data_IF_782311446138
#
_entry.id   IF_782311446138
#
_cell.length_a   1.000
_cell.length_b   1.000
_cell.length_c   1.000
_cell.angle_alpha   90.00
_cell.angle_beta   90.00
_cell.angle_gamma   90.00
#
_symmetry.space_group_name_H-M   'P 1'
#
loop_
_entity.id
_entity.type
_entity.pdbx_description
1 polymer ?
#
# COMPACT_ATOMS: atom_id res chain seq x y z
N UNK A 1 -14.34 -11.24 70.51
CA UNK A 1 -15.09 -10.24 70.52
C UNK A 1 -14.85 -9.56 69.48
N UNK A 2 -14.62 -9.20 67.93
CA UNK A 2 -13.66 -8.47 67.61
C UNK A 2 -14.06 -9.11 65.87
N UNK A 3 -15.09 -9.14 65.10
CA UNK A 3 -15.38 -9.30 63.61
C UNK A 3 -14.90 -7.81 62.69
N UNK A 4 -14.61 -7.53 61.98
CA UNK A 4 -14.25 -6.69 61.18
C UNK A 4 -14.87 -6.99 59.59
N UNK A 5 -15.86 -7.04 59.34
CA UNK A 5 -16.52 -6.92 58.07
C UNK A 5 -16.36 -5.92 56.83
N UNK A 6 -15.41 -5.68 55.88
CA UNK A 6 -16.02 -5.03 54.62
C UNK A 6 -15.73 -5.90 53.86
N UNK A 7 -16.97 -6.30 53.26
CA UNK A 7 -17.40 -7.10 51.81
C UNK A 7 -17.64 -5.56 51.05
N UNK A 8 -16.92 -5.48 50.43
CA UNK A 8 -17.36 -4.32 48.88
C UNK A 8 -18.07 -5.00 47.39
N UNK A 9 -19.50 -5.21 47.91
CA UNK A 9 -20.15 -5.47 46.60
C UNK A 9 -20.00 -4.43 45.35
N UNK A 10 -18.86 -4.62 44.70
CA UNK A 10 -19.44 -4.65 43.18
C UNK A 10 -20.51 -4.77 42.26
N UNK A 11 -21.61 -4.19 42.42
CA UNK A 11 -22.77 -3.87 41.59
C UNK A 11 -22.34 -4.05 39.78
N UNK A 12 -22.91 -5.16 39.82
CA UNK A 12 -22.30 -5.93 38.25
C UNK A 12 -23.53 -4.64 37.63
N UNK A 13 -23.25 -3.89 36.78
CA UNK A 13 -24.46 -3.06 36.28
C UNK A 13 -24.82 -4.29 34.71
N UNK A 14 -25.73 -5.22 34.40
CA UNK A 14 -26.40 -5.59 33.31
C UNK A 14 -26.64 -4.58 32.49
N UNK A 15 -25.69 -4.07 31.40
CA UNK A 15 -25.64 -3.34 30.42
C UNK A 15 -27.11 -4.37 29.57
N UNK A 16 -28.17 -3.65 29.11
CA UNK A 16 -29.33 -3.92 28.58
C UNK A 16 -28.65 -3.53 27.05
N UNK A 17 -27.93 -4.67 26.37
CA UNK A 17 -27.45 -4.79 25.09
C UNK A 17 -29.17 -4.31 24.15
N UNK A 18 -29.56 -3.07 23.65
CA UNK A 18 -30.46 -2.85 22.44
C UNK A 18 -29.85 -3.61 21.35
N UNK A 19 -30.63 -4.24 20.46
CA UNK A 19 -30.27 -4.42 19.31
C UNK A 19 -29.80 -3.75 18.47
N UNK A 20 -28.24 -3.47 17.81
CA UNK A 20 -27.61 -2.86 17.23
C UNK A 20 -28.29 -2.38 15.83
N UNK A 21 -28.50 -1.42 15.91
CA UNK A 21 -29.31 -0.71 14.36
C UNK A 21 -28.01 -1.06 13.60
N UNK A 22 -28.45 -1.47 12.59
CA UNK A 22 -27.14 -1.73 11.41
C UNK A 22 -26.84 -0.61 11.09
N UNK A 23 -25.01 -0.22 11.08
CA UNK A 23 -24.83 1.52 11.19
C UNK A 23 -25.19 2.18 10.07
N UNK A 24 -25.80 3.03 9.94
CA UNK A 24 -26.21 3.68 8.98
C UNK A 24 -25.24 4.22 8.16
N UNK A 25 -24.75 3.59 7.31
CA UNK A 25 -23.45 3.71 5.83
C UNK A 25 -23.74 5.23 5.87
N UNK A 26 -22.52 6.73 5.86
CA UNK A 26 -22.80 7.57 5.70
C UNK A 26 -23.02 7.69 4.44
N UNK A 27 -23.41 8.70 3.98
CA UNK A 27 -24.57 8.89 2.59
C UNK A 27 -23.51 8.98 1.41
N UNK A 28 -23.48 7.89 1.16
CA UNK A 28 -22.06 7.39 -0.14
C UNK A 28 -22.15 8.80 -1.01
N UNK A 29 -20.72 9.41 -1.27
CA UNK A 29 -20.90 10.53 -2.02
C UNK A 29 -21.03 9.81 -3.39
N UNK A 30 -21.94 10.59 -4.61
CA UNK A 30 -22.28 9.57 -5.45
C UNK A 30 -21.35 8.55 -6.40
N UNK A 31 -20.41 10.00 -6.57
CA UNK A 31 -18.95 9.40 -7.47
C UNK A 31 -18.10 7.44 -6.47
N UNK A 32 -18.43 7.88 -5.56
CA UNK A 32 -17.94 6.36 -5.45
C UNK A 32 -18.43 5.19 -5.98
N UNK A 33 -20.05 4.88 -5.82
CA UNK A 33 -21.00 4.31 -6.70
C UNK A 33 -20.00 3.80 -7.86
N UNK A 34 -19.61 5.23 -8.89
CA UNK A 34 -19.30 5.35 -9.91
C UNK A 34 -17.63 4.84 -10.60
N UNK A 35 -17.08 4.49 -9.24
CA UNK A 35 -15.96 3.89 -9.44
C UNK A 35 -15.81 2.66 -8.85
N UNK A 36 -16.46 2.37 -8.03
CA UNK A 36 -15.80 0.86 -7.60
C UNK A 36 -16.32 -0.45 -8.54
N UNK A 37 -17.31 -0.24 -9.81
CA UNK A 37 -17.20 -0.94 -10.61
C UNK A 37 -15.83 -1.21 -11.60
N UNK A 38 -15.19 0.42 -11.81
CA UNK A 38 -14.15 0.32 -12.45
C UNK A 38 -12.73 -0.21 -11.95
N UNK A 39 -12.95 0.10 -10.60
CA UNK A 39 -11.62 -0.78 -9.76
C UNK A 39 -12.00 -2.21 -9.28
N UNK A 40 -12.99 -2.39 -9.43
CA UNK A 40 -13.10 -4.27 -9.21
C UNK A 40 -13.00 -4.83 -10.48
N UNK A 41 -13.14 -4.11 -12.13
CA UNK A 41 -12.52 -4.85 -13.14
C UNK A 41 -11.21 -4.30 -13.95
N UNK A 42 -10.77 -3.54 -12.90
CA UNK A 42 -8.71 -3.22 -12.99
C UNK A 42 -8.21 -4.59 -11.57
N UNK A 43 -9.43 -4.89 -10.59
CA UNK A 43 -8.25 -6.05 -9.20
C UNK A 43 -8.54 -7.18 -10.64
N UNK A 44 -9.58 -7.76 -10.86
CA UNK A 44 -9.65 -9.09 -11.38
C UNK A 44 -8.94 -8.86 -12.74
N UNK A 45 -8.21 -8.00 -13.24
CA UNK A 45 -6.78 -8.65 -14.12
C UNK A 45 -5.56 -8.32 -13.65
N UNK A 46 -5.34 -8.06 -11.89
CA UNK A 46 -4.28 -8.69 -11.21
C UNK A 46 -4.32 -9.69 -10.86
N UNK A 47 -3.10 -10.77 -11.72
CA UNK A 47 -2.55 -11.96 -11.17
C UNK A 47 -1.10 -12.17 -10.53
N UNK A 48 -1.09 -12.16 -9.37
CA UNK A 48 -0.04 -12.19 -8.75
C UNK A 48 0.63 -14.03 -8.96
N UNK A 49 1.84 -14.24 -9.61
CA UNK A 49 2.75 -15.80 -9.76
C UNK A 49 2.60 -16.01 -8.29
N UNK A 50 2.62 -16.04 -7.47
CA UNK A 50 2.76 -16.98 -6.26
C UNK A 50 2.06 -18.24 -6.12
N UNK A 51 3.20 -18.78 -5.42
CA UNK A 51 2.79 -20.10 -5.46
C UNK A 51 1.70 -20.53 -4.63
N UNK A 52 0.80 -21.33 -5.23
CA UNK A 52 -0.43 -21.04 -4.04
C UNK A 52 -0.05 -22.61 -3.54
N UNK A 53 -0.86 -23.30 -2.08
CA UNK A 53 -1.46 -22.42 -1.38
C UNK A 53 -1.21 -20.97 -0.35
N UNK A 54 -1.53 -19.77 -0.85
CA UNK A 54 -0.67 -18.59 -0.15
C UNK A 54 -1.75 -18.09 1.46
N UNK A 55 -1.35 -18.48 2.77
CA UNK A 55 -2.07 -17.55 3.43
C UNK A 55 -1.77 -16.25 3.58
N UNK A 56 -2.46 -15.55 4.07
CA UNK A 56 -2.62 -14.14 4.19
C UNK A 56 -2.51 -13.65 5.96
N UNK A 57 -1.49 -13.18 6.83
CA UNK A 57 -1.72 -13.26 8.69
C UNK A 57 -1.34 -11.98 8.16
N UNK A 58 -2.69 -10.84 8.56
CA UNK A 58 -2.78 -9.67 9.01
C UNK A 58 -2.51 -9.18 10.44
N UNK A 59 -1.77 -8.62 11.01
CA UNK A 59 -1.49 -7.69 12.49
C UNK A 59 -2.32 -7.09 12.49
N UNK A 60 -3.20 -7.58 13.88
CA UNK A 60 -4.01 -6.54 14.41
C UNK A 60 -3.87 -6.14 15.78
N UNK A 61 -2.70 -6.11 16.20
CA UNK A 61 -2.10 -6.03 17.51
C UNK A 61 -2.33 -4.40 17.40
N UNK A 62 -2.35 -3.56 19.17
CA UNK A 62 -2.60 -2.65 19.41
C UNK A 62 -1.61 -1.40 18.58
N UNK A 63 -0.33 -2.14 19.04
CA UNK A 63 0.92 -1.23 18.17
C UNK A 63 0.52 -0.84 16.65
N UNK A 64 -0.72 -1.25 15.81
CA UNK A 64 -0.73 -1.39 14.75
C UNK A 64 -2.06 0.01 14.75
N UNK A 65 -2.74 0.65 15.54
CA UNK A 65 -3.67 1.71 15.80
C UNK A 65 -3.66 2.49 14.38
N UNK A 66 -2.43 2.66 14.29
CA UNK A 66 -2.86 4.40 12.91
C UNK A 66 -2.51 3.63 11.65
N UNK A 67 -1.71 2.39 11.40
CA UNK A 67 -1.80 1.63 10.19
C UNK A 67 -2.68 0.26 10.33
N UNK A 68 -3.72 0.04 11.11
CA UNK A 68 -4.76 -1.02 10.69
C UNK A 68 -5.31 -0.92 9.83
N UNK A 69 -6.25 0.28 9.44
CA UNK A 69 -6.80 -0.08 8.42
C UNK A 69 -6.09 -0.33 6.81
N UNK A 70 -5.10 0.73 6.81
CA UNK A 70 -4.18 0.29 5.50
C UNK A 70 -3.85 -1.14 5.61
N UNK A 71 -3.07 -1.78 6.99
CA UNK A 71 -2.87 -3.07 7.02
C UNK A 71 -3.56 -4.14 6.62
N UNK A 72 -4.92 -3.66 6.86
CA UNK A 72 -6.47 -4.84 6.24
C UNK A 72 -6.31 -4.48 5.25
N UNK A 73 -6.50 -3.49 4.06
CA UNK A 73 -6.79 -3.12 2.71
C UNK A 73 -5.78 -3.90 2.67
N UNK A 74 -4.80 -4.00 2.37
CA UNK A 74 -3.48 -5.02 2.29
C UNK A 74 -3.57 -6.22 1.89
N UNK A 75 -3.76 -6.72 3.19
CA UNK A 75 -4.35 -7.87 3.56
C UNK A 75 -5.26 -8.70 3.04
N UNK A 76 -6.56 -8.22 2.82
CA UNK A 76 -8.07 -8.14 2.34
C UNK A 76 -7.76 -8.40 0.73
N UNK A 77 -6.93 -7.51 0.06
CA UNK A 77 -6.69 -6.95 -1.33
C UNK A 77 -5.71 -8.09 -1.64
N UNK A 78 -4.54 -8.40 -0.92
CA UNK A 78 -3.96 -9.88 -1.50
C UNK A 78 -4.58 -10.95 -1.40
N UNK A 79 -5.48 -11.10 -0.39
CA UNK A 79 -6.79 -11.98 -0.26
C UNK A 79 -7.21 -12.51 -1.38
N UNK A 80 -7.85 -11.15 -2.05
CA UNK A 80 -8.91 -11.06 -3.30
C UNK A 80 -8.25 -11.97 -4.48
N UNK A 81 -6.77 -10.88 -4.39
CA UNK A 81 -6.11 -11.18 -5.44
C UNK A 81 -5.19 -12.50 -6.05
N UNK A 82 -5.12 -13.02 -4.87
CA UNK A 82 -4.33 -13.99 -4.14
C UNK A 82 -5.14 -15.67 -4.06
N UNK A 83 -6.40 -15.44 -3.79
CA UNK A 83 -7.75 -16.50 -3.83
C UNK A 83 -7.01 -16.74 -2.23
N UNK A 84 -6.56 -16.29 -1.70
CA UNK A 84 -5.79 -16.68 -0.15
C UNK A 84 -6.45 -16.68 0.99
N UNK A 85 -5.80 -17.50 1.99
CA UNK A 85 -6.41 -17.70 3.24
C UNK A 85 -6.16 -16.72 3.88
N UNK A 86 -6.97 -16.21 4.59
CA UNK A 86 -6.93 -14.99 5.38
C UNK A 86 -7.23 -14.91 7.01
N UNK A 87 -6.25 -14.65 8.12
CA UNK A 87 -6.23 -15.07 9.05
C UNK A 87 -5.77 -13.11 9.83
N UNK A 88 -6.33 -12.99 11.09
CA UNK A 88 -5.62 -11.61 11.74
C UNK A 88 -5.13 -12.22 12.99
N UNK A 89 -4.20 -11.34 13.63
CA UNK A 89 -3.81 -11.98 14.71
C UNK A 89 -3.31 -10.93 16.04
N UNK A 90 -3.51 -10.85 17.34
CA UNK A 90 -3.43 -9.66 17.98
C UNK A 90 -2.37 -10.79 19.24
N UNK A 91 -3.16 -11.07 20.58
CA UNK A 91 -2.58 -12.17 21.16
C UNK A 91 -2.53 -13.20 21.32
N UNK A 92 -3.86 -13.98 20.11
CA UNK A 92 -4.47 -14.77 19.33
C UNK A 92 -4.74 -14.33 18.05
N UNK A 93 -5.08 -16.31 17.29
CA UNK A 93 -5.80 -15.82 15.99
C UNK A 93 -7.00 -15.55 16.09
N UNK A 94 -7.67 -15.02 15.14
CA UNK A 94 -8.73 -15.08 14.49
C UNK A 94 -9.11 -14.78 13.48
N UNK A 95 -10.37 -15.18 12.65
CA UNK A 95 -11.05 -15.17 11.37
C UNK A 95 -11.62 -14.41 11.23
N UNK A 96 -11.56 -13.14 10.28
CA UNK A 96 -12.51 -12.01 9.85
C UNK A 96 -13.97 -12.89 9.82
N UNK A 97 -14.79 -11.87 9.86
CA UNK A 97 -16.53 -12.06 9.93
C UNK A 97 -16.76 -12.87 8.45
N UNK A 98 -15.81 -12.52 7.19
CA UNK A 98 -15.71 -12.77 6.36
C UNK A 98 -14.53 -12.93 5.24
N UNK A 99 -14.60 -13.59 4.36
CA UNK A 99 -12.95 -13.79 3.36
C UNK A 99 -13.99 -13.14 2.42
N UNK A 100 -12.63 -11.98 2.24
CA UNK A 100 -13.07 -10.59 0.93
C UNK A 100 -13.20 -10.87 -0.42
N UNK A 101 -13.83 -10.76 -1.10
CA UNK A 101 -14.22 -11.32 -2.95
C UNK A 101 -14.33 -10.11 -3.55
N UNK A 102 -14.63 -8.89 -3.28
CA UNK A 102 -14.98 -7.58 -3.82
C UNK A 102 -13.99 -6.51 -3.27
N UNK A 103 -14.02 -5.61 -3.72
CA UNK A 103 -13.50 -3.75 -2.94
C UNK A 103 -14.30 -3.63 -1.88
N UNK A 104 -15.45 -3.91 -2.45
CA UNK A 104 -16.56 -3.46 -1.13
C UNK A 104 -16.32 -4.40 0.28
N UNK A 105 -16.15 -5.82 -0.06
CA UNK A 105 -15.59 -6.80 1.81
C UNK A 105 -14.66 -6.09 1.69
N UNK A 106 -13.46 -5.66 1.16
CA UNK A 106 -11.85 -5.19 1.56
C UNK A 106 -12.39 -4.05 2.21
N UNK A 107 -13.10 -3.16 1.81
CA UNK A 107 -13.49 -1.89 2.56
C UNK A 107 -14.06 -1.98 3.45
N UNK A 108 -15.40 -2.93 3.65
CA UNK A 108 -16.01 -3.67 5.37
C UNK A 108 -15.01 -3.52 6.03
N UNK A 109 -14.17 -4.69 5.70
CA UNK A 109 -13.05 -5.71 6.92
C UNK A 109 -12.22 -4.90 7.03
N UNK A 110 -11.75 -3.76 6.83
CA UNK A 110 -11.00 -2.19 6.95
C UNK A 110 -11.67 -1.53 7.90
N UNK A 111 -13.36 -1.28 7.82
CA UNK A 111 -14.04 -0.66 8.69
C UNK A 111 -14.37 -1.19 9.89
N UNK A 112 -14.44 -2.32 10.10
CA UNK A 112 -14.79 -2.88 11.10
C UNK A 112 -13.21 -4.03 11.91
N UNK A 113 -12.38 -4.37 11.83
CA UNK A 113 -11.32 -4.52 11.64
C UNK A 113 -10.40 -3.45 12.79
N UNK A 114 -10.88 -3.90 14.07
CA UNK A 114 -9.91 -3.12 15.06
C UNK A 114 -8.51 -3.38 15.94
N UNK A 115 -7.48 -2.42 16.23
CA UNK A 115 -6.32 -3.18 17.01
C UNK A 115 -6.52 -2.87 18.31
N UNK A 116 -5.61 -4.35 18.54
CA UNK A 116 -5.98 -4.06 19.96
C UNK A 116 -4.89 -5.38 20.76
N UNK A 117 -4.94 -5.86 21.96
CA UNK A 117 -4.17 -6.60 22.49
C UNK A 117 -2.81 -6.26 22.35
N UNK A 118 -1.82 -7.21 22.48
CA UNK A 118 -0.12 -7.66 22.20
C UNK A 118 0.06 -7.97 21.00
N UNK A 119 0.90 -8.28 20.56
CA UNK A 119 1.95 -8.72 18.84
C UNK A 119 2.75 -10.22 19.36
N UNK A 120 1.44 -11.03 18.69
CA UNK A 120 1.97 -12.23 18.58
C UNK A 120 1.73 -13.20 17.37
N UNK A 121 3.00 -12.93 16.42
CA UNK A 121 2.90 -13.54 15.14
C UNK A 121 2.95 -14.57 15.53
N UNK A 122 3.77 -15.48 15.83
CA UNK A 122 3.61 -16.72 15.81
C UNK A 122 2.18 -17.09 15.79
N UNK A 123 1.63 -16.58 16.80
CA UNK A 123 0.47 -16.76 16.65
C UNK A 123 -0.83 -17.75 15.59
N UNK A 124 -0.39 -16.15 14.35
CA UNK A 124 -1.04 -16.03 13.27
C UNK A 124 -0.38 -17.25 12.47
N UNK A 125 0.44 -18.36 12.95
CA UNK A 125 1.22 -19.46 12.06
C UNK A 125 0.50 -20.82 12.49
N UNK A 126 0.21 -20.31 13.78
CA UNK A 126 -0.37 -21.68 15.13
C UNK A 126 -1.62 -22.73 14.12
N UNK A 127 -2.30 -22.18 13.66
CA UNK A 127 -3.59 -23.32 12.89
C UNK A 127 -2.96 -23.97 11.48
N UNK A 128 -1.85 -23.39 11.12
CA UNK A 128 -1.72 -24.27 10.03
C UNK A 128 -0.36 -24.97 10.43
N UNK A 129 0.06 -24.81 11.36
CA UNK A 129 1.45 -25.41 11.45
C UNK A 129 0.73 -26.77 12.38
N UNK A 130 -0.18 -26.49 13.36
CA UNK A 130 -0.96 -27.38 14.13
C UNK A 130 -1.57 -28.30 13.31
N UNK A 131 -2.39 -28.12 12.20
CA UNK A 131 -2.90 -28.36 11.25
C UNK A 131 -2.65 -29.49 10.41
N UNK A 132 -0.89 -28.95 10.09
CA UNK A 132 0.19 -29.20 9.27
C UNK A 132 -0.19 -29.20 7.95
N UNK A 133 -1.36 -28.05 7.58
CA UNK A 133 -1.48 -27.31 6.36
C UNK A 133 -0.35 -27.07 5.41
N UNK A 134 -0.34 -27.59 3.99
CA UNK A 134 0.81 -27.31 3.14
C UNK A 134 0.49 -25.54 2.67
N UNK A 135 0.79 -24.81 3.31
CA UNK A 135 0.98 -23.36 2.42
C UNK A 135 2.48 -22.74 2.38
N UNK A 136 2.44 -22.89 0.77
CA UNK A 136 3.46 -22.24 0.11
C UNK A 136 4.37 -21.13 -0.09
N UNK A 137 3.01 -19.89 0.37
CA UNK A 137 3.67 -18.82 0.17
C UNK A 137 3.14 -18.39 1.42
N UNK A 138 3.78 -17.49 2.57
CA UNK A 138 2.94 -16.63 3.23
C UNK A 138 2.93 -15.43 3.31
N UNK A 139 2.42 -14.79 3.65
CA UNK A 139 2.49 -12.84 3.28
C UNK A 139 1.78 -12.68 5.02
N UNK A 140 2.99 -11.85 5.57
CA UNK A 140 3.03 -11.52 7.12
C UNK A 140 2.81 -10.04 7.34
N UNK A 141 2.03 -9.40 7.07
CA UNK A 141 1.24 -7.99 7.29
C UNK A 141 1.97 -7.62 8.32
N UNK A 142 2.91 -6.90 9.50
CA UNK A 142 2.51 -6.05 10.92
C UNK A 142 4.20 -5.09 10.62
N UNK A 143 3.92 -4.74 11.90
CA UNK A 143 5.20 -3.56 12.47
C UNK A 143 6.36 -4.56 12.96
N UNK A 144 6.30 -5.95 13.04
CA UNK A 144 7.28 -6.49 13.30
C UNK A 144 7.78 -6.32 15.07
N UNK A 145 7.26 -5.61 15.67
CA UNK A 145 7.29 -5.75 16.91
C UNK A 145 6.86 -6.51 17.89
N UNK A 146 7.07 -7.91 17.74
CA UNK A 146 6.31 -9.17 18.09
C UNK A 146 7.04 -9.55 19.68
N UNK A 147 5.96 -9.34 20.78
CA UNK A 147 6.40 -8.83 22.13
C UNK A 147 5.54 -10.67 22.82
N UNK A 148 5.01 -11.57 22.10
CA UNK A 148 4.59 -12.41 22.93
C UNK A 148 5.03 -13.71 22.51
N UNK A 149 5.27 -15.12 22.51
CA UNK A 149 4.53 -15.93 22.13
C UNK A 149 3.34 -16.94 21.45
N UNK A 150 3.72 -17.74 20.65
CA UNK A 150 2.87 -18.32 19.86
C UNK A 150 2.81 -19.84 20.67
N UNK A 151 1.74 -20.61 20.74
CA UNK A 151 1.59 -21.67 21.27
C UNK A 151 0.46 -22.49 20.57
N UNK A 152 1.60 -23.52 20.30
CA UNK A 152 1.25 -24.54 19.31
C UNK A 152 0.41 -25.90 20.07
N UNK A 153 -0.56 -27.10 19.30
CA UNK A 153 -1.25 -27.75 20.27
C UNK A 153 -0.42 -28.98 20.62
N UNK A 154 1.38 -29.51 20.37
CA UNK A 154 1.98 -30.07 20.77
C UNK A 154 2.60 -29.73 21.97
N UNK A 155 2.55 -28.12 22.21
CA UNK A 155 3.16 -27.73 23.76
C UNK A 155 4.14 -26.72 23.60
N UNK A 156 4.77 -26.50 22.28
CA UNK A 156 5.76 -25.31 21.51
C UNK A 156 5.25 -24.57 21.88
N UNK A 157 6.11 -23.47 23.09
CA UNK A 157 5.84 -22.06 23.13
C UNK A 157 7.06 -21.39 22.56
N UNK A 158 7.00 -20.31 21.36
CA UNK A 158 7.99 -19.76 21.03
C UNK A 158 7.97 -18.42 20.50
N UNK A 159 9.07 -17.66 19.38
CA UNK A 159 8.32 -16.93 18.55
C UNK A 159 7.93 -16.99 16.95
N UNK A 160 7.65 -16.01 16.54
CA UNK A 160 7.04 -16.28 14.82
C UNK A 160 8.51 -16.67 14.36
N UNK A 161 9.86 -16.61 14.48
CA UNK A 161 10.99 -16.90 13.57
C UNK A 161 11.06 -18.36 14.02
N UNK A 162 11.09 -18.67 15.19
CA UNK A 162 11.47 -20.18 15.54
C UNK A 162 10.38 -21.15 14.92
N UNK A 163 9.14 -20.96 15.22
CA UNK A 163 7.93 -21.38 14.93
C UNK A 163 7.62 -21.50 13.24
N UNK A 164 8.21 -20.57 12.69
CA UNK A 164 7.93 -20.65 11.07
C UNK A 164 9.59 -21.90 10.38
N UNK A 165 10.74 -21.43 11.51
CA UNK A 165 11.99 -22.67 11.03
C UNK A 165 11.31 -23.99 11.27
N UNK A 166 10.61 -24.27 12.32
CA UNK A 166 10.02 -25.89 12.65
C UNK A 166 8.56 -26.24 11.40
N UNK A 167 8.59 -25.30 10.96
CA UNK A 167 7.38 -25.00 9.78
C UNK A 167 7.91 -25.72 8.65
N UNK A 168 8.83 -25.11 8.32
CA UNK A 168 9.97 -25.02 7.23
C UNK A 168 10.22 -26.16 6.89
N UNK A 169 11.01 -26.76 8.18
CA UNK A 169 11.62 -27.97 8.53
C UNK A 169 10.45 -29.48 8.41
N UNK A 170 9.50 -29.36 8.84
CA UNK A 170 8.43 -30.24 8.98
C UNK A 170 7.77 -30.87 8.03
N UNK A 171 6.90 -29.27 7.83
CA UNK A 171 6.04 -29.07 6.76
C UNK A 171 6.15 -28.82 5.72
N UNK A 172 6.87 -27.80 5.04
CA UNK A 172 7.49 -27.44 3.74
C UNK A 172 7.77 -26.04 3.60
N UNK A 173 9.22 -26.24 3.19
CA UNK A 173 9.81 -25.10 2.88
C UNK A 173 9.70 -23.51 1.88
N UNK A 174 8.59 -23.23 2.95
CA UNK A 174 7.74 -21.81 2.49
C UNK A 174 8.42 -20.77 1.96
N UNK A 175 7.92 -19.72 0.99
CA UNK A 175 8.38 -18.57 1.08
C UNK A 175 7.68 -17.39 2.27
N UNK A 176 8.19 -16.78 2.55
CA UNK A 176 7.49 -15.47 3.25
C UNK A 176 8.03 -14.15 2.70
N UNK A 177 6.66 -13.34 2.62
CA UNK A 177 6.90 -11.97 2.49
C UNK A 177 6.42 -10.96 3.55
N UNK A 178 7.29 -10.39 4.09
CA UNK A 178 6.96 -8.95 4.80
C UNK A 178 6.36 -8.33 4.42
N UNK A 179 5.19 -7.73 4.82
CA UNK A 179 4.59 -6.35 4.67
C UNK A 179 4.77 -5.39 5.93
N UNK A 180 6.06 -4.78 6.02
CA UNK A 180 6.26 -4.05 7.37
C UNK A 180 6.03 -2.46 7.57
N UNK A 181 5.31 -2.09 8.27
CA UNK A 181 5.03 -1.13 8.91
C UNK A 181 5.88 -0.18 9.99
N UNK A 182 6.48 0.29 9.60
CA UNK A 182 7.91 0.78 10.45
C UNK A 182 8.43 2.42 10.54
N UNK A 183 8.86 2.42 11.69
CA UNK A 183 8.74 4.10 12.12
C UNK A 183 9.77 4.64 10.91
N UNK A 184 10.70 4.23 10.43
CA UNK A 184 11.40 5.08 9.66
C UNK A 184 11.58 4.39 8.18
N UNK A 185 11.48 5.00 6.95
CA UNK A 185 11.43 4.23 5.52
C UNK A 185 13.22 3.66 5.45
N UNK A 186 14.25 3.96 6.12
CA UNK A 186 15.45 3.20 6.16
C UNK A 186 15.62 1.76 7.39
N UNK A 187 14.88 2.03 8.31
CA UNK A 187 14.73 0.84 9.49
C UNK A 187 14.20 -0.81 8.32
N UNK A 188 14.87 -1.92 9.15
CA UNK A 188 15.13 -2.80 9.16
C UNK A 188 13.80 -3.46 10.31
N UNK A 189 12.86 -4.65 9.98
CA UNK A 189 12.65 -4.40 10.82
C UNK A 189 12.74 -6.01 11.81
N UNK A 190 12.55 -6.45 12.91
CA UNK A 190 13.45 -6.90 14.00
C UNK A 190 13.48 -8.68 13.64
N UNK A 191 11.77 -8.77 12.93
CA UNK A 191 11.39 -10.39 12.47
C UNK A 191 12.38 -10.53 11.04
N UNK A 192 12.55 -9.43 10.42
CA UNK A 192 13.07 -10.25 9.13
C UNK A 192 14.39 -9.63 9.51
N UNK A 193 15.11 -9.23 10.12
CA UNK A 193 16.50 -9.01 10.14
C UNK A 193 16.96 -10.35 10.92
N UNK A 194 16.23 -10.76 11.88
CA UNK A 194 16.43 -12.65 12.44
C UNK A 194 16.63 -13.26 10.79
N UNK A 195 15.83 -13.58 10.68
CA UNK A 195 15.52 -14.13 8.84
C UNK A 195 17.33 -13.79 8.02
N UNK A 196 17.70 -12.75 7.85
CA UNK A 196 18.66 -12.49 6.72
C UNK A 196 19.51 -12.44 8.10
N UNK A 197 19.89 -12.70 9.41
CA UNK A 197 21.13 -12.95 9.54
C UNK A 197 21.14 -14.78 9.47
N UNK A 198 20.06 -15.42 9.99
CA UNK A 198 20.34 -16.77 9.68
C UNK A 198 20.26 -17.02 8.59
N UNK A 199 20.37 -16.15 7.52
CA UNK A 199 20.62 -16.42 5.93
C UNK A 199 19.16 -17.63 5.19
N UNK A 200 18.09 -16.89 6.00
CA UNK A 200 16.90 -17.86 5.59
C UNK A 200 16.86 -17.66 4.11
N UNK A 201 16.88 -18.79 2.79
CA UNK A 201 16.24 -18.00 1.57
C UNK A 201 14.56 -17.84 1.39
N UNK A 202 14.31 -16.95 0.28
CA UNK A 202 12.79 -16.73 0.14
C UNK A 202 12.51 -15.93 1.01
N UNK A 203 12.86 -14.76 1.90
CA UNK A 203 12.06 -14.22 2.49
C UNK A 203 12.33 -12.48 2.14
N UNK A 204 10.88 -12.06 1.95
CA UNK A 204 11.24 -10.67 1.22
C UNK A 204 10.75 -9.87 2.25
N UNK A 205 11.07 -8.13 1.91
CA UNK A 205 10.22 -7.39 2.88
C UNK A 205 10.32 -6.10 1.93
N UNK A 206 9.01 -5.74 2.22
CA UNK A 206 8.33 -4.48 1.63
C UNK A 206 7.93 -3.39 2.60
N UNK A 207 8.46 -2.19 2.89
CA UNK A 207 8.50 -1.64 3.51
C UNK A 207 7.51 0.11 3.37
N UNK A 208 6.43 0.03 4.30
CA UNK A 208 5.20 1.33 4.65
C UNK A 208 6.05 2.04 5.57
N UNK A 209 5.76 3.11 6.09
CA UNK A 209 5.82 3.81 7.02
C UNK A 209 4.61 3.94 7.99
N UNK A 210 5.01 3.53 8.91
CA UNK A 210 3.78 3.23 10.21
C UNK A 210 3.10 4.24 10.62
N UNK A 211 3.60 5.64 10.42
CA UNK A 211 2.67 7.08 11.10
C UNK A 211 1.69 7.54 9.83
N UNK A 212 2.26 7.12 8.67
CA UNK A 212 1.96 7.61 7.30
C UNK A 212 2.09 6.90 5.84
N UNK A 213 1.25 5.48 5.94
CA UNK A 213 1.16 4.44 5.35
C UNK A 213 0.91 4.95 4.13
N UNK A 214 1.46 4.68 2.89
CA UNK A 214 1.09 5.25 1.43
C UNK A 214 0.91 4.53 0.63
N UNK A 215 -0.60 4.29 0.06
CA UNK A 215 -1.15 3.63 -0.41
C UNK A 215 -1.37 3.65 -2.28
N UNK A 216 -0.32 4.82 -2.47
CA UNK A 216 0.06 4.38 -3.98
C UNK A 216 1.31 3.82 -3.85
N UNK A 217 2.31 3.13 -3.11
CA UNK A 217 3.16 2.21 -3.11
C UNK A 217 2.59 0.82 -3.80
N UNK A 218 0.79 0.51 -3.53
CA UNK A 218 0.88 -1.10 -3.73
C UNK A 218 1.04 -1.20 -4.90
N UNK A 219 1.27 -0.83 -6.17
CA UNK A 219 2.04 -0.87 -7.39
C UNK A 219 3.37 -1.70 -7.49
N UNK A 220 4.54 -1.29 -6.64
CA UNK A 220 5.77 -1.45 -6.13
C UNK A 220 5.44 -2.48 -5.22
N UNK A 221 4.81 -2.85 -4.54
CA UNK A 221 4.18 -3.92 -4.12
C UNK A 221 4.06 -5.43 -4.69
N UNK A 222 2.41 -5.10 -5.78
CA UNK A 222 2.88 -5.72 -6.96
C UNK A 222 3.73 -6.42 -7.52
N UNK A 223 4.33 -5.46 -7.84
CA UNK A 223 5.07 -5.33 -8.66
C UNK A 223 6.88 -6.79 -8.52
N UNK A 224 7.09 -5.80 -7.04
CA UNK A 224 7.87 -6.89 -6.60
C UNK A 224 7.23 -8.47 -5.90
N UNK A 225 6.04 -8.47 -5.93
CA UNK A 225 5.34 -9.93 -5.74
C UNK A 225 5.54 -10.57 -6.97
N UNK A 226 5.57 -9.94 -8.29
CA UNK A 226 5.03 -10.77 -9.53
C UNK A 226 6.43 -10.90 -9.93
N UNK A 227 7.40 -10.48 -9.60
CA UNK A 227 9.00 -10.63 -10.41
C UNK A 227 9.69 -11.78 -9.58
N UNK A 228 9.03 -12.56 -7.92
CA UNK A 228 9.33 -13.67 -7.61
C UNK A 228 10.37 -13.66 -7.19
N UNK A 229 11.45 -13.32 -6.80
CA UNK A 229 12.94 -13.05 -6.93
C UNK A 229 13.38 -12.45 -5.69
N UNK A 230 13.62 -12.94 -4.45
CA UNK A 230 14.19 -12.56 -3.59
C UNK A 230 15.37 -11.73 -3.59
N UNK A 231 16.51 -11.70 -5.05
CA UNK A 231 17.07 -10.58 -5.54
C UNK A 231 16.36 -9.58 -5.89
N UNK A 232 16.60 -8.27 -4.89
CA UNK A 232 15.71 -7.21 -5.17
C UNK A 232 15.94 -6.64 -6.95
N UNK A 233 14.95 -6.33 -6.91
CA UNK A 233 14.69 -5.18 -8.82
C UNK A 233 15.18 -4.72 -8.30
N UNK A 234 16.24 -3.70 -7.16
CA UNK A 234 17.21 -3.05 -7.61
C UNK A 234 18.41 -3.43 -7.86
N UNK A 235 19.02 -4.38 -7.38
CA UNK A 235 20.08 -5.27 -7.94
C UNK A 235 20.06 -5.87 -9.65
N UNK A 236 18.77 -6.29 -9.81
CA UNK A 236 18.71 -6.55 -11.48
C UNK A 236 18.75 -4.98 -11.87
N UNK A 237 18.12 -3.71 -11.25
CA UNK A 237 17.96 -2.52 -12.33
C UNK A 237 19.78 -2.00 -13.13
N UNK A 238 20.57 -2.42 -12.33
CA UNK A 238 21.94 -1.64 -12.36
C UNK A 238 22.58 -2.31 -13.72
N UNK A 239 22.23 -3.58 -13.75
CA UNK A 239 22.64 -4.06 -14.89
C UNK A 239 21.89 -4.55 -16.25
N UNK A 240 20.42 -4.10 -16.20
CA UNK A 240 19.35 -3.51 -16.91
C UNK A 240 19.27 -2.88 -17.23
N UNK A 241 19.89 -1.49 -16.56
CA UNK A 241 19.95 -0.21 -16.65
C UNK A 241 21.54 -0.18 -17.80
N UNK A 242 22.46 -0.74 -17.15
CA UNK A 242 23.63 -0.62 -17.95
C UNK A 242 23.52 -1.79 -19.43
N UNK A 243 22.54 -2.59 -19.88
CA UNK A 243 22.16 -3.19 -20.87
C UNK A 243 20.90 -2.55 -21.93
N UNK A 244 20.45 -1.45 -21.13
CA UNK A 244 19.56 -0.66 -21.97
C UNK A 244 20.42 0.38 -22.34
N UNK A 245 21.39 0.73 -21.63
CA UNK A 245 22.58 1.97 -22.06
C UNK A 245 23.39 1.41 -23.57
N UNK A 246 23.51 0.29 -23.14
CA UNK A 246 24.29 -0.39 -24.45
C UNK A 246 24.02 -0.73 -25.88
N UNK A 247 22.53 -1.53 -25.54
CA UNK A 247 21.79 -2.46 -26.62
C UNK A 247 20.95 -2.16 -26.81
N UNK A 248 20.43 -0.38 -25.89
CA UNK A 248 18.91 0.38 -26.81
C UNK A 248 17.52 -1.00 -25.87
N UNK A 249 16.71 -0.55 -25.65
CA UNK A 249 15.43 -0.67 -25.55
C UNK A 249 14.94 -1.71 -26.11
N UNK A 250 14.97 -2.15 -27.52
CA UNK A 250 14.68 -3.58 -28.44
C UNK A 250 14.76 -4.50 -27.26
N UNK A 251 16.66 -4.72 -27.45
CA UNK A 251 17.54 -6.06 -26.72
C UNK A 251 16.53 -5.95 -25.15
N UNK A 252 16.29 -5.45 -24.23
CA UNK A 252 15.52 -5.86 -23.20
C UNK A 252 14.15 -6.17 -23.40
N UNK A 253 13.53 -5.65 -24.21
CA UNK A 253 12.03 -6.33 -24.27
C UNK A 253 11.99 -7.42 -25.29
N UNK A 254 13.24 -7.80 -25.92
CA UNK A 254 12.97 -8.84 -27.34
C UNK A 254 13.21 -10.30 -25.82
N UNK A 255 14.16 -9.76 -24.89
CA UNK A 255 14.32 -10.85 -23.68
C UNK A 255 13.66 -11.07 -22.56
N UNK A 256 12.71 -10.35 -22.63
CA UNK A 256 11.72 -10.50 -21.32
C UNK A 256 10.40 -10.52 -22.06
N UNK A 257 10.05 -10.80 -23.06
CA UNK A 257 8.89 -11.38 -24.19
C UNK A 257 9.58 -12.37 -24.25
N UNK A 258 10.54 -12.89 -23.97
CA UNK A 258 10.99 -14.36 -24.84
C UNK A 258 11.67 -14.49 -26.60
N UNK A 259 12.78 -14.83 -26.63
CA UNK A 259 12.97 -15.05 -28.15
C UNK A 259 11.25 -15.63 -28.67
N UNK A 260 10.08 -15.53 -29.17
CA UNK A 260 9.60 -16.33 -29.66
C UNK A 260 9.78 -17.17 -30.47
N UNK A 261 9.63 -18.29 -30.84
CA UNK A 261 9.95 -19.65 -32.10
C UNK A 261 10.21 -19.02 -33.36
N UNK A 262 11.34 -19.22 -33.89
CA UNK A 262 11.74 -18.88 -35.10
C UNK A 262 10.98 -19.47 -36.48
N UNK A 263 9.98 -19.92 -35.87
CA UNK A 263 8.63 -20.20 -37.11
C UNK A 263 7.80 -19.30 -36.70
N UNK A 264 7.73 -18.28 -36.19
CA UNK A 264 6.43 -17.46 -35.93
C UNK A 264 6.75 -15.97 -37.06
N UNK A 265 6.16 -15.97 -38.35
CA UNK A 265 5.89 -15.22 -39.27
C UNK A 265 6.62 -13.67 -38.69
N UNK A 266 7.29 -12.44 -39.25
CA UNK A 266 7.78 -11.40 -38.78
C UNK A 266 6.34 -10.71 -38.65
N UNK A 267 6.25 -10.29 -37.85
CA UNK A 267 5.22 -9.10 -37.49
C UNK A 267 5.86 -7.73 -37.38
N UNK A 268 5.34 -6.77 -38.56
CA UNK A 268 5.96 -6.10 -39.05
C UNK A 268 5.61 -4.54 -38.35
N UNK A 269 6.33 -4.26 -37.43
CA UNK A 269 6.10 -3.38 -36.55
C UNK A 269 6.86 -1.96 -37.36
N UNK A 270 6.57 -0.99 -37.82
CA UNK A 270 6.92 0.48 -37.81
C UNK A 270 6.63 1.27 -36.85
N UNK A 271 7.33 1.52 -36.05
CA UNK A 271 7.39 2.63 -35.33
C UNK A 271 7.89 4.26 -36.10
N UNK A 272 7.37 5.30 -36.53
CA UNK A 272 7.97 6.35 -37.04
C UNK A 272 8.67 7.33 -35.95
N UNK A 273 10.03 7.50 -36.07
CA UNK A 273 10.92 8.25 -35.54
C UNK A 273 10.94 9.74 -35.87
N UNK A 274 10.15 10.37 -35.79
CA UNK A 274 10.17 12.05 -36.01
C UNK A 274 10.19 12.89 -35.03
N UNK A 275 10.05 12.97 -33.91
CA UNK A 275 10.23 14.02 -32.37
C UNK A 275 11.39 14.07 -32.05
N UNK A 276 12.60 13.59 -32.00
CA UNK A 276 13.59 13.85 -31.83
C UNK A 276 14.73 14.90 -31.82
N UNK A 277 14.55 16.14 -32.93
CA UNK A 277 14.98 16.63 -33.37
C UNK A 277 14.83 17.95 -33.23
N UNK A 278 13.57 18.37 -31.95
CA UNK A 278 13.79 19.69 -32.13
C UNK A 278 13.58 20.70 -30.57
N UNK A 279 14.93 19.55 -29.47
CA UNK A 279 14.91 19.92 -28.17
C UNK A 279 16.42 20.56 -27.83
N UNK A 280 17.17 20.74 -28.83
CA UNK A 280 18.71 21.11 -28.64
C UNK A 280 19.21 22.56 -29.22
N UNK A 281 17.99 23.75 -28.93
CA UNK A 281 18.42 24.88 -29.49
C UNK A 281 17.61 25.68 -28.98
N UNK A 282 17.94 26.46 -27.34
CA UNK A 282 17.99 28.00 -27.40
C UNK A 282 17.50 28.16 -25.71
N UNK A 283 18.71 28.24 -25.22
CA UNK A 283 18.82 28.79 -24.26
C UNK A 283 20.08 30.02 -23.52
N UNK A 284 19.66 31.39 -23.89
CA UNK A 284 20.69 32.34 -23.77
C UNK A 284 20.03 33.66 -23.04
N UNK A 285 20.12 33.77 -22.39
CA UNK A 285 20.09 35.20 -21.41
C UNK A 285 18.76 35.27 -20.86
N UNK A 286 18.53 35.72 -19.53
CA UNK A 286 17.61 36.88 -19.10
C UNK A 286 18.20 37.31 -17.65
N UNK A 287 17.89 38.39 -17.34
CA UNK A 287 18.40 39.12 -16.62
C UNK A 287 17.56 39.17 -15.75
N UNK A 288 17.71 38.61 -14.18
CA UNK A 288 16.46 38.65 -13.30
C UNK A 288 16.44 40.00 -12.31
N UNK A 289 15.52 39.93 -13.44
CA UNK A 289 13.55 40.90 -12.74
C UNK A 289 12.98 40.39 -11.70
N UNK A 290 13.31 40.91 -10.42
CA UNK A 290 12.19 39.77 -9.20
C UNK A 290 10.78 40.19 -9.57
N UNK A 291 10.08 39.49 -9.91
CA UNK A 291 8.44 39.99 -10.28
C UNK A 291 7.97 39.39 -8.87
N UNK A 292 6.80 40.51 -8.22
CA UNK A 292 6.10 40.10 -6.86
C UNK A 292 4.51 39.67 -7.17
N UNK A 293 4.26 39.18 -7.14
CA UNK A 293 2.80 38.31 -7.10
C UNK A 293 1.72 38.93 -6.17
N UNK A 294 0.80 40.29 -5.61
CA UNK A 294 0.04 40.56 -4.67
C UNK A 294 -0.99 39.77 -4.55
N UNK A 295 -0.96 38.89 -3.26
CA UNK A 295 -2.09 38.52 -3.09
C UNK A 295 -2.99 38.61 -1.89
N UNK A 296 -4.27 38.47 -1.89
CA UNK A 296 -5.77 38.84 -0.72
C UNK A 296 -5.59 37.79 -0.18
N UNK A 297 -4.76 37.83 1.72
CA UNK A 297 -5.19 36.83 2.09
C UNK A 297 -5.74 36.92 3.33
N UNK A 298 -6.91 37.01 4.15
CA UNK A 298 -7.70 37.23 4.64
C UNK A 298 -7.42 38.28 5.67
N UNK A 299 -7.61 39.41 5.31
CA UNK A 299 -7.58 40.53 5.43
C UNK A 299 -5.79 41.45 5.34
N UNK A 300 -5.25 41.15 4.75
CA UNK A 300 -4.13 42.16 4.27
C UNK A 300 -3.38 41.63 2.82
N UNK A 301 -3.00 42.29 2.27
CA UNK A 301 -2.17 41.97 1.01
C UNK A 301 -0.35 41.93 1.16
N UNK A 302 -0.39 40.61 0.95
CA UNK A 302 1.15 40.00 1.04
C UNK A 302 1.86 39.83 -0.54
N UNK A 303 2.77 40.60 -0.69
CA UNK A 303 3.71 40.71 -1.94
C UNK A 303 4.24 39.38 -1.77
N UNK A 304 4.50 37.98 -2.58
CA UNK A 304 5.25 36.99 -2.81
C UNK A 304 6.15 36.52 -3.88
N UNK A 305 7.32 36.42 -3.71
CA UNK A 305 8.30 36.74 -4.86
C UNK A 305 7.77 35.40 -5.65
N UNK A 306 7.37 35.69 -6.86
CA UNK A 306 7.20 33.97 -7.85
C UNK A 306 7.58 32.61 -8.12
N UNK A 307 8.64 33.27 -7.56
CA UNK A 307 9.88 32.55 -7.45
C UNK A 307 9.36 31.44 -5.96
N UNK A 308 9.11 31.77 -4.99
CA UNK A 308 8.85 31.34 -3.36
C UNK A 308 7.47 31.07 -3.58
N UNK A 309 6.38 31.04 -5.10
CA UNK A 309 4.84 30.59 -5.14
C UNK A 309 5.12 29.41 -6.27
N UNK A 310 6.35 29.50 -6.86
CA UNK A 310 6.18 27.93 -7.35
C UNK A 310 6.73 26.96 -6.87
N UNK A 311 7.83 27.35 -5.84
CA UNK A 311 8.38 26.29 -5.12
C UNK A 311 7.12 25.96 -3.58
N UNK A 312 6.28 27.00 -3.83
CA UNK A 312 5.36 26.62 -2.39
C UNK A 312 4.16 25.67 -3.49
N UNK A 313 4.02 25.64 -4.44
CA UNK A 313 2.83 24.95 -5.26
C UNK A 313 3.20 24.03 -5.68
N UNK A 314 4.62 23.45 -6.12
CA UNK A 314 5.28 22.16 -6.35
C UNK A 314 5.48 21.43 -5.07
N UNK A 315 6.03 22.31 -3.88
CA UNK A 315 5.56 21.10 -2.71
C UNK A 315 4.40 20.96 -2.12
N UNK A 316 3.52 21.85 -2.74
CA UNK A 316 2.01 21.15 -2.04
C UNK A 316 1.38 19.89 -2.75
N UNK A 317 0.05 19.36 -2.33
CA UNK A 317 -0.20 18.03 -2.99
C UNK A 317 -0.93 18.46 -4.15
N UNK A 318 -0.96 19.49 -4.73
CA UNK A 318 -1.55 20.12 -6.29
C UNK A 318 -0.56 20.28 -7.43
N UNK A 319 0.46 20.25 -6.64
CA UNK A 319 1.71 20.29 -7.97
C UNK A 319 2.18 18.70 -8.13
N UNK A 320 1.76 17.84 -7.64
CA UNK A 320 2.56 16.55 -7.67
C UNK A 320 1.70 16.02 -8.50
N UNK A 321 0.03 16.41 -9.26
CA UNK A 321 -0.35 15.79 -10.32
C UNK A 321 0.36 16.15 -11.64
N UNK A 322 0.05 15.46 -12.39
CA UNK A 322 -0.12 15.41 -13.99
C UNK A 322 -0.96 16.59 -14.54
N UNK A 323 -0.53 17.93 -14.71
CA UNK A 323 -1.06 19.14 -15.43
C UNK A 323 -2.50 18.66 -15.60
N UNK A 324 -2.54 17.97 -17.12
CA UNK A 324 -3.65 17.25 -17.45
C UNK A 324 -5.05 17.23 -16.71
N UNK A 325 -4.43 16.21 -15.44
CA UNK A 325 -5.64 15.86 -14.87
C UNK A 325 -6.19 16.76 -13.18
N UNK A 326 -5.14 17.87 -13.31
CA UNK A 326 -5.94 18.74 -12.20
C UNK A 326 -6.38 19.59 -13.39
N UNK A 327 -6.34 19.95 -14.83
CA UNK A 327 -6.91 20.71 -15.52
C UNK A 327 -8.39 20.19 -15.91
N UNK A 328 -8.65 18.78 -16.09
CA UNK A 328 -9.38 18.28 -16.42
C UNK A 328 -10.33 17.91 -14.82
N UNK A 329 -9.72 17.74 -13.54
CA UNK A 329 -10.45 17.88 -12.40
C UNK A 329 -11.00 19.24 -11.63
N UNK A 330 -10.37 20.33 -12.23
CA UNK A 330 -10.61 21.96 -12.49
C UNK A 330 -12.02 21.85 -13.29
N UNK A 331 -11.87 21.96 -14.53
CA UNK A 331 -12.83 21.97 -15.48
C UNK A 331 -14.08 21.20 -14.98
N UNK A 332 -14.04 20.04 -14.64
CA UNK A 332 -15.23 19.20 -13.62
C UNK A 332 -16.00 20.06 -13.07
N UNK A 333 -15.16 20.18 -12.01
CA UNK A 333 -15.29 21.48 -10.59
C UNK A 333 -15.95 22.25 -11.46
N UNK A 334 -15.52 23.49 -12.61
CA UNK A 334 -16.30 24.61 -12.97
C UNK A 334 -17.62 23.72 -13.31
N UNK A 335 -17.78 23.17 -14.30
CA UNK A 335 -18.95 22.48 -14.81
C UNK A 335 -20.65 21.83 -13.97
N UNK A 336 -19.59 21.96 -12.76
CA UNK A 336 -20.15 21.67 -11.74
C UNK A 336 -21.39 23.23 -11.27
N UNK A 337 -22.63 23.09 -11.66
CA UNK A 337 -23.66 24.44 -11.24
C UNK A 337 -23.20 24.71 -9.52
N UNK A 338 -22.88 23.53 -8.45
CA UNK A 338 -22.69 23.76 -7.12
C UNK A 338 -21.55 24.10 -6.30
N UNK A 339 -20.21 24.08 -7.73
CA UNK A 339 -19.12 24.50 -7.67
C UNK A 339 -18.81 25.44 -8.00
N UNK A 340 -18.97 26.54 -9.14
CA UNK A 340 -19.27 27.91 -9.98
C UNK A 340 -18.71 28.74 -9.48
N UNK A 341 -19.19 29.32 -8.18
CA UNK A 341 -18.88 29.94 -7.60
C UNK A 341 -17.34 30.12 -6.48
N UNK A 342 -16.87 28.54 -6.40
CA UNK A 342 -15.76 28.08 -5.57
C UNK A 342 -14.50 28.19 -6.28
N UNK A 343 -14.71 28.13 -7.35
CA UNK A 343 -13.48 27.80 -8.54
C UNK A 343 -12.82 29.24 -8.76
N UNK A 344 -11.42 28.97 -7.70
CA UNK A 344 -10.76 30.35 -8.16
C UNK A 344 -10.33 31.25 -9.37
N UNK A 345 -10.53 32.61 -9.03
CA UNK A 345 -10.46 33.09 -10.33
C UNK A 345 -9.11 33.47 -11.37
N UNK A 346 -7.78 32.89 -10.09
CA UNK A 346 -6.72 32.88 -10.99
C UNK A 346 -6.75 31.52 -12.32
N UNK A 347 -7.57 30.49 -11.72
CA UNK A 347 -7.22 29.15 -12.63
C UNK A 347 -8.21 30.33 -14.30
N UNK A 348 -9.31 30.83 -13.95
CA UNK A 348 -9.98 31.50 -14.76
C UNK A 348 -8.64 32.28 -16.04
N UNK A 349 -7.40 33.14 -15.19
CA UNK A 349 -6.42 33.88 -15.66
C UNK A 349 -5.57 32.99 -16.34
N UNK A 350 -5.20 31.80 -15.44
CA UNK A 350 -4.54 30.85 -16.38
C UNK A 350 -4.70 30.24 -17.96
N UNK A 351 -6.33 29.76 -17.73
CA UNK A 351 -6.58 29.03 -19.10
C UNK A 351 -7.03 30.30 -20.10
N UNK A 352 -6.98 31.61 -20.24
CA UNK A 352 -7.33 32.68 -20.83
C UNK A 352 -6.14 33.24 -21.42
N UNK A 353 -4.87 32.64 -20.97
CA UNK A 353 -3.43 32.82 -21.73
C UNK A 353 -2.48 34.13 -20.95
N UNK A 354 -3.37 34.69 -20.45
CA UNK A 354 -3.48 35.90 -19.20
C UNK A 354 -2.06 36.10 -18.89
N UNK A 355 -1.66 35.22 -18.40
CA UNK A 355 -0.55 34.10 -17.29
C UNK A 355 0.82 33.90 -17.87
N UNK A 356 0.78 33.62 -19.25
CA UNK A 356 1.84 33.29 -19.99
C UNK A 356 2.67 34.25 -20.55
N UNK A 357 2.40 35.72 -21.06
CA UNK A 357 1.97 36.81 -21.35
C UNK A 357 3.25 38.12 -20.35
N UNK A 358 3.24 37.97 -18.98
CA UNK A 358 4.31 38.44 -18.34
C UNK A 358 5.54 37.37 -17.75
#
# INVERSE_FOLDING_TARGET
EGQSTTGGRYGRRAAQTTPSATPAHPEKAKFYSDLLPTAQAQLEKIKLPLESPVAVIGDASGSMEVAIRTATILSSLLTAICSAKLNFFNDKVFQPSFIPKTLEDVLSLAIITQADGSTANAAGLVPDYDAKEVIKTFVMVTDEEENADGKTADGFSGRFFELFMKYREQIYPAKLVFISFLSHQHAEGQMYSQFKNANVPDVLQFKFNRERPDLTKIDNLIGLLSTGSSASFDNNLEPLQAEFQANGVESVITRLIGTQDENSAPMDVQMETSALHALSAGFKGYASSVTYLQMPLWSLTTYMNLNDYYRLFENSCLGRYDGEVYEALMERARLNPSNRHRVHPVWLSVKQGTLCKL
#
